data_IF_832056118151
#
_entry.id   IF_832056118151
#
_cell.length_a   1.000
_cell.length_b   1.000
_cell.length_c   1.000
_cell.angle_alpha   90.00
_cell.angle_beta   90.00
_cell.angle_gamma   90.00
#
_symmetry.space_group_name_H-M   'P 1'
#
loop_
_entity.id
_entity.type
_entity.pdbx_description
1 polymer ?
#
# COMPACT_ATOMS: atom_id res chain seq x y z
N UNK A 1 -10.98 63.92 9.06
CA UNK A 1 -10.25 64.74 9.14
C UNK A 1 -9.75 65.21 10.49
N UNK A 2 -10.00 64.54 11.46
CA UNK A 2 -9.37 64.66 12.91
C UNK A 2 -8.64 64.33 13.47
N UNK A 3 -8.36 62.39 13.05
CA UNK A 3 -7.57 61.52 13.43
C UNK A 3 -5.83 61.71 13.66
N UNK A 4 -5.68 62.88 12.92
CA UNK A 4 -4.06 63.34 12.55
C UNK A 4 -4.02 64.08 13.76
N UNK A 5 -4.94 64.86 14.46
CA UNK A 5 -3.90 65.37 15.25
C UNK A 5 -3.77 65.13 16.66
N UNK A 6 -4.28 63.91 16.93
CA UNK A 6 -4.21 63.44 18.32
C UNK A 6 -2.82 62.33 18.60
N UNK A 7 -2.27 61.90 17.24
CA UNK A 7 -0.97 61.66 16.93
C UNK A 7 -0.11 61.94 16.92
N UNK A 8 0.00 63.72 16.78
CA UNK A 8 0.93 64.73 16.87
C UNK A 8 0.92 65.21 18.42
N UNK A 9 0.03 65.30 19.01
CA UNK A 9 0.13 65.47 20.63
C UNK A 9 0.41 64.64 21.57
N UNK A 10 0.38 63.46 21.60
CA UNK A 10 0.59 62.27 22.31
C UNK A 10 2.57 62.33 21.29
N UNK A 11 3.23 62.69 20.57
CA UNK A 11 4.65 62.38 20.52
C UNK A 11 5.37 63.56 20.98
N UNK A 12 4.53 65.04 20.85
CA UNK A 12 4.77 66.03 21.58
C UNK A 12 5.08 65.59 22.80
N UNK A 13 4.07 65.35 23.68
CA UNK A 13 4.59 65.11 25.33
C UNK A 13 5.57 64.42 25.50
N UNK A 14 5.85 62.53 25.00
CA UNK A 14 6.60 61.61 25.20
C UNK A 14 7.82 62.74 24.85
N UNK A 15 8.55 63.42 24.06
CA UNK A 15 9.72 64.14 23.64
C UNK A 15 9.86 64.86 25.25
N UNK A 16 9.33 65.76 25.96
CA UNK A 16 9.17 66.44 27.14
C UNK A 16 9.61 65.87 28.60
N UNK A 17 9.07 64.35 28.51
CA UNK A 17 9.05 63.09 29.59
C UNK A 17 10.42 62.72 29.70
N UNK A 18 11.63 63.10 28.69
CA UNK A 18 12.80 62.22 28.92
C UNK A 18 13.92 63.34 28.96
N UNK A 19 14.47 63.32 29.57
CA UNK A 19 15.48 64.51 30.32
C UNK A 19 17.08 63.67 29.77
N UNK A 20 16.97 62.55 28.67
CA UNK A 20 18.28 62.36 28.24
C UNK A 20 18.79 62.61 26.79
N UNK A 21 19.55 62.69 26.69
CA UNK A 21 20.42 63.24 24.95
C UNK A 21 20.26 62.45 24.14
N UNK A 22 20.24 61.23 24.70
CA UNK A 22 20.66 59.98 23.81
C UNK A 22 18.96 59.40 23.66
N UNK A 23 18.09 59.13 24.05
CA UNK A 23 17.02 59.15 24.04
C UNK A 23 16.02 59.65 22.63
N UNK A 24 16.21 61.42 22.18
CA UNK A 24 15.41 61.79 21.17
C UNK A 24 16.08 60.50 19.85
N UNK A 25 17.28 60.53 19.72
CA UNK A 25 18.04 59.74 18.19
C UNK A 25 16.94 58.98 17.86
N UNK A 26 16.99 57.63 19.06
CA UNK A 26 16.28 56.20 18.78
C UNK A 26 14.39 56.16 18.44
N UNK A 27 13.94 57.59 19.39
CA UNK A 27 12.49 57.43 19.15
C UNK A 27 11.97 58.25 18.06
N UNK A 28 12.96 59.54 17.53
CA UNK A 28 12.75 59.63 16.03
C UNK A 28 13.27 58.35 14.86
N UNK A 29 13.94 58.12 15.09
CA UNK A 29 13.82 56.62 14.34
C UNK A 29 13.16 55.92 14.33
N UNK A 30 12.19 55.66 15.45
CA UNK A 30 10.75 54.33 15.48
C UNK A 30 10.19 55.49 15.37
N UNK A 31 9.61 56.76 15.20
CA UNK A 31 8.24 57.14 14.83
C UNK A 31 8.23 57.83 13.22
N UNK A 32 9.48 57.71 12.72
CA UNK A 32 9.78 57.01 11.04
C UNK A 32 9.03 56.04 10.12
N UNK A 33 9.62 54.90 11.30
CA UNK A 33 9.36 54.05 10.61
C UNK A 33 7.53 53.20 10.74
N UNK A 34 6.81 53.93 11.80
CA UNK A 34 5.30 53.80 11.91
C UNK A 34 4.76 54.55 11.00
N UNK A 35 4.93 55.74 10.82
CA UNK A 35 4.34 56.86 9.51
C UNK A 35 4.65 56.57 8.60
N UNK A 36 6.06 55.42 7.87
CA UNK A 36 5.91 54.72 6.36
C UNK A 36 5.33 53.62 6.19
N UNK A 37 4.69 52.85 7.17
CA UNK A 37 4.11 51.36 7.47
C UNK A 37 2.44 51.13 6.96
N UNK A 38 1.89 52.61 7.67
CA UNK A 38 0.26 52.50 7.27
C UNK A 38 -0.35 52.85 5.99
N UNK A 39 -0.58 52.42 5.46
CA UNK A 39 -1.70 52.39 4.04
C UNK A 39 -1.81 50.94 3.18
N UNK A 40 -1.85 50.26 4.01
CA UNK A 40 -2.91 49.00 3.17
C UNK A 40 -3.95 48.56 3.80
N UNK A 41 -4.87 48.47 3.55
CA UNK A 41 -6.17 48.50 4.76
C UNK A 41 -6.45 47.04 4.75
N UNK A 42 -7.38 46.37 5.89
CA UNK A 42 -8.03 45.42 6.03
C UNK A 42 -9.16 46.00 7.09
N UNK A 43 -10.17 45.58 6.25
CA UNK A 43 -11.76 45.72 7.33
C UNK A 43 -11.97 44.52 8.01
N UNK A 44 -11.72 44.52 9.01
CA UNK A 44 -12.15 43.48 9.57
C UNK A 44 -13.68 43.46 11.06
N UNK A 45 -14.69 43.54 10.68
CA UNK A 45 -16.02 43.40 11.32
C UNK A 45 -15.69 42.54 13.10
N UNK A 46 -15.32 42.90 13.90
CA UNK A 46 -15.49 42.46 15.52
C UNK A 46 -16.96 41.93 15.20
N UNK A 47 -16.98 40.66 16.22
CA UNK A 47 -17.93 39.70 16.35
C UNK A 47 -18.44 39.95 18.34
N UNK A 48 -19.55 40.12 18.67
CA UNK A 48 -19.51 40.75 19.83
C UNK A 48 -20.48 39.39 21.22
N UNK A 49 -19.77 39.48 22.37
CA UNK A 49 -20.18 38.07 23.26
C UNK A 49 -21.46 37.79 23.70
N UNK A 50 -22.15 36.73 23.83
CA UNK A 50 -23.21 36.70 24.49
C UNK A 50 -22.67 35.94 25.98
N UNK A 51 -23.25 35.87 27.06
CA UNK A 51 -23.46 35.20 28.40
C UNK A 51 -24.50 34.40 28.65
N UNK A 52 -24.17 33.32 28.75
CA UNK A 52 -25.43 32.93 29.53
C UNK A 52 -24.75 31.48 30.11
N UNK A 53 -24.00 30.98 31.30
CA UNK A 53 -23.72 30.26 31.93
C UNK A 53 -24.45 29.74 32.78
N UNK A 54 -25.35 28.11 32.40
CA UNK A 54 -25.81 27.33 33.81
C UNK A 54 -25.23 25.85 33.12
N UNK A 55 -24.60 25.18 33.86
CA UNK A 55 -24.04 23.37 33.41
C UNK A 55 -25.18 22.31 33.44
N UNK A 56 -25.56 21.89 32.72
CA UNK A 56 -26.23 20.52 33.07
C UNK A 56 -25.45 19.67 32.33
N UNK A 57 -24.67 18.47 32.64
CA UNK A 57 -24.57 17.12 32.06
C UNK A 57 -25.93 16.14 31.77
N UNK A 58 -26.56 15.56 30.99
CA UNK A 58 -26.93 14.19 30.27
C UNK A 58 -26.57 14.67 28.72
N UNK A 59 -26.16 13.68 28.58
CA UNK A 59 -26.09 13.61 26.71
C UNK A 59 -27.24 12.27 26.53
N UNK A 60 -28.37 12.72 25.88
CA UNK A 60 -29.16 12.09 25.50
C UNK A 60 -28.15 11.33 24.38
N UNK A 61 -29.10 9.87 24.25
CA UNK A 61 -28.43 8.96 23.01
C UNK A 61 -28.73 9.88 21.83
N UNK A 62 -27.64 9.50 20.55
CA UNK A 62 -27.61 9.88 19.17
C UNK A 62 -29.13 9.17 18.77
N UNK A 63 -30.17 9.54 18.52
CA UNK A 63 -31.29 9.15 17.74
C UNK A 63 -30.51 9.38 16.02
N UNK A 64 -29.99 8.03 15.63
CA UNK A 64 -29.85 8.34 14.21
C UNK A 64 -30.85 8.74 13.49
N UNK A 65 -30.90 9.55 12.52
CA UNK A 65 -31.79 9.98 11.57
C UNK A 65 -31.50 8.93 10.40
N UNK A 66 -32.36 7.79 10.68
CA UNK A 66 -32.89 7.32 9.32
C UNK A 66 -33.61 7.74 8.60
N UNK A 67 -33.08 8.23 7.46
CA UNK A 67 -33.48 8.82 5.91
C UNK A 67 -34.65 7.24 5.49
N UNK A 68 -35.50 7.45 5.26
CA UNK A 68 -36.08 6.39 4.86
C UNK A 68 -35.58 6.15 3.53
N UNK A 69 -35.30 5.36 2.57
CA UNK A 69 -34.98 5.19 0.94
C UNK A 69 -36.24 4.83 0.71
N UNK A 70 -37.00 5.98 -0.02
CA UNK A 70 -37.95 5.47 -0.49
C UNK A 70 -37.58 4.72 -1.98
N UNK A 71 -37.85 3.68 -2.50
CA UNK A 71 -37.84 3.03 -3.90
C UNK A 71 -38.47 4.03 -4.89
N UNK A 72 -36.97 4.20 -6.10
CA UNK A 72 -37.90 4.91 -7.33
C UNK A 72 -39.50 4.09 -7.73
N UNK A 73 -40.45 5.11 -7.72
CA UNK A 73 -41.38 4.78 -8.61
C UNK A 73 -41.46 4.27 -9.72
N UNK A 74 -41.71 2.91 -9.77
CA UNK A 74 -41.40 2.51 -11.12
C UNK A 74 -42.36 3.28 -12.49
N UNK A 75 -42.85 3.91 -12.59
CA UNK A 75 -43.81 4.72 -13.34
C UNK A 75 -42.54 6.07 -14.14
N UNK A 76 -41.59 6.26 -13.87
CA UNK A 76 -40.50 6.79 -14.88
C UNK A 76 -39.30 6.32 -15.14
N UNK A 77 -39.12 5.31 -15.38
CA UNK A 77 -38.83 4.12 -16.31
C UNK A 77 -38.63 4.32 -17.58
N UNK A 78 -37.89 4.93 -18.58
CA UNK A 78 -37.70 4.89 -20.04
C UNK A 78 -38.45 3.18 -20.58
N UNK A 79 -39.04 3.60 -21.83
CA UNK A 79 -39.90 1.89 -22.24
C UNK A 79 -38.98 1.86 -22.97
N UNK A 80 -38.33 0.08 -22.27
CA UNK A 80 -37.99 -0.76 -22.94
C UNK A 80 -38.93 -1.65 -24.38
N UNK A 81 -38.59 -2.03 -25.47
CA UNK A 81 -39.44 -2.41 -26.62
C UNK A 81 -38.83 -3.86 -26.37
N UNK A 82 -40.63 -4.14 -25.77
CA UNK A 82 -40.86 -5.80 -25.82
C UNK A 82 -42.07 -5.30 -26.73
N UNK A 83 -41.82 -6.05 -28.16
CA UNK A 83 -42.40 -5.89 -29.06
C UNK A 83 -42.29 -7.75 -29.74
N UNK A 84 -43.36 -8.49 -29.49
CA UNK A 84 -43.51 -9.98 -30.43
C UNK A 84 -44.22 -10.09 -31.24
N UNK A 85 -43.05 -11.02 -32.00
CA UNK A 85 -43.76 -11.17 -33.58
C UNK A 85 -42.41 -11.00 -34.61
N UNK A 86 -42.16 -11.80 -35.59
CA UNK A 86 -42.30 -13.60 -35.74
C UNK A 86 -41.02 -14.14 -36.57
N UNK A 87 -41.17 -14.89 -36.18
CA UNK A 87 -40.02 -16.09 -36.98
C UNK A 87 -39.56 -15.43 -38.44
N UNK A 88 -38.33 -15.16 -38.68
CA UNK A 88 -37.45 -15.74 -39.78
C UNK A 88 -36.10 -15.33 -40.09
N UNK A 89 -34.85 -15.60 -39.52
CA UNK A 89 -33.71 -15.97 -39.82
C UNK A 89 -33.20 -16.98 -40.35
N UNK A 90 -33.09 -16.45 -41.56
CA UNK A 90 -32.78 -17.79 -42.59
C UNK A 90 -30.73 -18.98 -41.94
N UNK A 91 -31.20 -20.11 -41.89
CA UNK A 91 -30.65 -20.91 -41.32
C UNK A 91 -28.63 -21.08 -41.98
N UNK A 92 -28.28 -19.85 -41.00
CA UNK A 92 -26.37 -20.36 -41.21
C UNK A 92 -26.20 -21.37 -40.24
N UNK A 93 -24.79 -22.40 -40.35
CA UNK A 93 -25.21 -23.46 -39.93
C UNK A 93 -24.27 -22.74 -38.94
N UNK A 94 -24.25 -23.04 -37.42
CA UNK A 94 -23.41 -22.65 -36.34
C UNK A 94 -22.09 -23.90 -36.68
N UNK A 95 -21.22 -23.20 -36.98
CA UNK A 95 -20.07 -23.42 -36.73
C UNK A 95 -19.60 -23.56 -34.92
N UNK A 96 -19.64 -24.88 -34.87
CA UNK A 96 -18.74 -25.38 -33.30
C UNK A 96 -17.35 -24.93 -33.45
N UNK A 97 -17.10 -23.85 -33.21
CA UNK A 97 -15.45 -23.37 -33.10
C UNK A 97 -15.80 -24.56 -31.71
N UNK A 98 -15.19 -25.35 -31.64
CA UNK A 98 -15.03 -26.08 -30.45
C UNK A 98 -14.05 -25.01 -29.19
N UNK A 99 -15.10 -25.09 -28.28
CA UNK A 99 -14.42 -24.43 -27.27
C UNK A 99 -13.19 -25.00 -26.50
N UNK A 100 -12.09 -24.31 -27.32
CA UNK A 100 -10.93 -25.53 -26.66
C UNK A 100 -10.73 -24.97 -25.14
N UNK A 101 -10.69 -26.56 -24.67
CA UNK A 101 -10.62 -27.02 -23.15
C UNK A 101 -10.14 -26.45 -22.42
N UNK A 102 -11.48 -25.83 -21.46
CA UNK A 102 -11.01 -25.23 -20.18
C UNK A 102 -10.01 -26.72 -20.13
N UNK A 103 -8.39 -26.30 -19.65
CA UNK A 103 -7.56 -27.10 -19.09
C UNK A 103 -8.27 -28.32 -18.50
N UNK A 104 -8.07 -29.64 -19.26
CA UNK A 104 -8.73 -30.90 -18.04
C UNK A 104 -7.75 -30.65 -16.67
N UNK A 105 -8.16 -31.02 -15.76
CA UNK A 105 -7.40 -31.08 -14.49
C UNK A 105 -5.76 -32.14 -15.00
N UNK A 106 -4.95 -30.96 -15.05
CA UNK A 106 -4.05 -31.74 -15.41
C UNK A 106 -3.77 -32.97 -14.16
N UNK A 107 -3.93 -34.01 -14.25
CA UNK A 107 -4.10 -35.31 -13.81
C UNK A 107 -2.56 -35.06 -12.90
N UNK A 108 -2.34 -35.11 -11.58
CA UNK A 108 -1.43 -34.27 -11.11
C UNK A 108 -0.81 -36.07 -10.64
N UNK A 109 0.50 -36.44 -10.97
CA UNK A 109 1.17 -37.44 -11.19
C UNK A 109 1.24 -38.20 -9.46
N UNK A 110 0.62 -38.94 -8.76
CA UNK A 110 0.64 -39.45 -7.88
C UNK A 110 2.07 -39.20 -7.11
N UNK A 111 2.71 -38.80 -5.98
CA UNK A 111 3.74 -38.76 -5.18
C UNK A 111 3.88 -39.74 -4.13
N UNK A 112 5.23 -39.85 -3.59
CA UNK A 112 5.30 -40.63 -2.64
C UNK A 112 5.22 -40.12 -1.53
N UNK A 113 4.16 -40.86 -0.66
CA UNK A 113 3.58 -39.62 0.57
C UNK A 113 2.42 -39.69 0.71
N UNK A 114 1.85 -39.67 -0.43
CA UNK A 114 0.12 -39.29 -0.79
C UNK A 114 -0.71 -40.29 0.12
N UNK A 115 -1.88 -39.90 0.26
CA UNK A 115 -2.87 -40.74 0.59
C UNK A 115 -3.96 -41.21 -0.02
N UNK A 116 -3.95 -42.53 -0.96
CA UNK A 116 -5.01 -42.97 -1.74
C UNK A 116 -6.23 -43.35 -1.03
N UNK A 117 -7.45 -43.36 -1.18
CA UNK A 117 -8.53 -43.94 -1.32
C UNK A 117 -9.00 -44.71 -1.99
N UNK A 118 -8.50 -46.37 -1.96
CA UNK A 118 -8.72 -47.33 -3.45
C UNK A 118 -10.13 -48.13 -2.90
N UNK A 119 -11.24 -47.94 -3.87
CA UNK A 119 -12.40 -49.05 -3.24
C UNK A 119 -12.79 -49.32 -4.67
N UNK A 120 -13.74 -50.44 -4.39
CA UNK A 120 -14.33 -50.94 -5.58
C UNK A 120 -15.92 -50.88 -5.87
N UNK A 121 -16.13 -50.34 -6.85
CA UNK A 121 -17.56 -50.60 -7.06
C UNK A 121 -18.60 -51.87 -6.44
N UNK A 122 -18.42 -52.92 -7.02
CA UNK A 122 -19.44 -53.67 -6.78
C UNK A 122 -19.42 -54.84 -5.29
N UNK A 123 -17.67 -54.39 -5.00
CA UNK A 123 -17.74 -55.30 -3.79
C UNK A 123 -16.73 -54.01 -1.95
N UNK A 124 -17.71 -53.29 -1.69
CA UNK A 124 -17.63 -52.42 -1.01
C UNK A 124 -16.85 -52.79 0.60
N UNK A 125 -16.53 -54.15 0.65
CA UNK A 125 -15.18 -54.41 1.53
C UNK A 125 -14.02 -54.64 0.89
N UNK A 126 -13.63 -54.00 0.15
CA UNK A 126 -12.98 -53.75 -0.69
C UNK A 126 -12.68 -52.36 -0.96
N UNK A 127 -12.66 -51.61 0.63
CA UNK A 127 -12.31 -50.31 0.75
C UNK A 127 -10.67 -50.10 1.27
N UNK A 128 -9.92 -49.84 1.09
CA UNK A 128 -8.64 -49.37 1.72
C UNK A 128 -7.96 -47.75 1.36
N UNK A 129 -7.90 -47.01 2.75
CA UNK A 129 -7.01 -45.52 2.61
C UNK A 129 -5.61 -46.25 2.91
N UNK A 130 -4.79 -46.17 2.53
CA UNK A 130 -3.40 -46.66 2.17
C UNK A 130 -2.06 -45.23 1.54
N UNK A 131 -1.23 -45.46 2.31
CA UNK A 131 -0.46 -44.53 1.75
C UNK A 131 0.93 -44.80 0.81
N UNK A 132 1.20 -43.98 -0.47
CA UNK A 132 2.13 -44.17 -0.91
C UNK A 132 3.63 -44.22 -0.23
N UNK A 133 4.29 -45.21 -0.66
CA UNK A 133 5.17 -45.45 0.42
C UNK A 133 6.59 -44.34 -0.55
N UNK A 134 7.95 -44.59 0.50
CA UNK A 134 9.08 -44.13 -0.34
C UNK A 134 9.56 -44.06 -1.37
N UNK A 135 9.17 -45.44 -1.71
CA UNK A 135 9.50 -46.72 -3.19
C UNK A 135 8.28 -46.08 -4.10
N UNK A 136 7.49 -45.54 -3.72
CA UNK A 136 6.12 -44.87 -4.79
C UNK A 136 5.38 -46.26 -5.48
N UNK A 137 5.50 -46.83 -4.59
CA UNK A 137 4.48 -48.62 -3.68
C UNK A 137 3.78 -48.41 -2.95
N UNK A 138 2.58 -49.02 -3.55
CA UNK A 138 0.96 -48.94 -1.95
C UNK A 138 1.02 -50.51 -2.02
N UNK A 139 1.06 -50.75 -0.72
CA UNK A 139 0.81 -52.28 -0.40
C UNK A 139 -1.39 -52.07 0.04
N UNK A 140 -1.93 -52.92 -1.07
CA UNK A 140 -3.11 -53.02 -0.69
C UNK A 140 -3.50 -54.72 -0.46
N UNK A 141 -3.96 -54.82 0.16
CA UNK A 141 -4.43 -56.14 0.94
C UNK A 141 -5.22 -57.22 -0.01
N UNK A 142 -4.69 -58.10 0.19
CA UNK A 142 -5.10 -59.21 -1.25
C UNK A 142 -3.74 -59.67 -2.22
N UNK A 143 -3.52 -58.24 -2.98
CA UNK A 143 -2.90 -58.12 -4.16
C UNK A 143 -1.28 -57.55 -3.91
N UNK A 144 -1.05 -56.98 -3.21
CA UNK A 144 0.84 -57.10 -2.46
C UNK A 144 0.67 -54.99 -2.84
N UNK A 145 2.24 -55.31 -2.90
CA UNK A 145 2.97 -54.17 -3.52
C UNK A 145 2.84 -53.86 -5.04
N UNK A 146 2.14 -52.95 -5.23
CA UNK A 146 1.92 -52.26 -6.43
C UNK A 146 2.15 -50.66 -6.97
N UNK A 147 3.16 -50.33 -7.96
CA UNK A 147 3.58 -49.05 -8.17
C UNK A 147 3.07 -48.30 -8.87
N UNK A 148 3.03 -47.20 -8.02
CA UNK A 148 2.08 -46.35 -8.33
C UNK A 148 2.69 -44.60 -8.56
N UNK A 149 3.33 -44.55 -8.13
CA UNK A 149 4.20 -43.16 -8.62
C UNK A 149 4.06 -42.66 -9.32
N UNK A 150 4.30 -41.36 -10.26
CA UNK A 150 4.23 -40.64 -10.97
C UNK A 150 3.18 -41.23 -12.44
N UNK A 151 2.08 -41.98 -11.64
CA UNK A 151 1.05 -42.15 -12.42
C UNK A 151 0.17 -40.98 -12.46
N UNK A 152 -1.03 -40.88 -13.08
CA UNK A 152 -1.92 -40.43 -12.87
C UNK A 152 -3.27 -41.28 -12.03
N UNK A 153 -4.25 -40.78 -11.75
CA UNK A 153 -5.35 -41.28 -10.52
C UNK A 153 -5.86 -42.19 -11.70
N UNK A 154 -6.77 -42.37 -12.94
CA UNK A 154 -6.90 -42.91 -13.90
C UNK A 154 -5.66 -44.20 -14.39
N UNK A 155 -4.52 -43.95 -14.55
CA UNK A 155 -3.49 -45.12 -14.56
C UNK A 155 -3.49 -45.52 -13.60
N UNK A 156 -2.91 -45.45 -12.38
CA UNK A 156 -2.73 -46.28 -11.14
C UNK A 156 -5.21 -47.12 -11.34
N UNK A 157 -5.85 -46.52 -11.24
CA UNK A 157 -6.79 -47.53 -11.44
C UNK A 157 -6.86 -48.91 -12.13
N UNK A 158 -6.15 -48.24 -13.67
CA UNK A 158 -6.01 -49.34 -14.62
C UNK A 158 -5.10 -50.20 -14.35
N UNK A 159 -3.22 -49.88 -13.55
CA UNK A 159 -3.13 -51.08 -12.67
C UNK A 159 -3.49 -51.97 -11.75
N UNK A 160 -4.12 -50.97 -10.91
CA UNK A 160 -4.63 -52.15 -10.04
C UNK A 160 -5.67 -53.24 -10.45
N UNK A 161 -6.56 -52.43 -11.52
CA UNK A 161 -7.50 -53.11 -11.78
C UNK A 161 -7.09 -54.23 -12.93
N UNK A 162 -6.21 -54.49 -13.38
CA UNK A 162 -5.06 -55.41 -13.91
C UNK A 162 -4.53 -56.33 -12.90
N UNK A 163 -3.90 -56.07 -11.36
CA UNK A 163 -3.44 -56.58 -10.73
C UNK A 163 -4.50 -57.68 -9.91
N UNK A 164 -5.86 -57.14 -9.95
CA UNK A 164 -6.61 -57.61 -9.21
C UNK A 164 -7.18 -59.13 -10.20
N UNK A 165 -7.02 -59.00 -11.49
CA UNK A 165 -7.52 -60.16 -12.66
C UNK A 165 -6.59 -60.98 -12.54
N UNK A 166 -4.84 -60.31 -12.92
CA UNK A 166 -3.85 -61.38 -13.07
C UNK A 166 -3.83 -62.39 -11.34
N UNK A 167 -4.08 -61.73 -10.83
CA UNK A 167 -4.18 -62.62 -9.13
C UNK A 167 -5.21 -63.42 -8.52
N UNK A 168 -6.24 -63.25 -10.04
CA UNK A 168 -7.18 -63.93 -10.21
C UNK A 168 -8.83 -63.67 -8.98
N UNK A 169 -8.62 -62.24 -8.18
CA UNK A 169 -9.44 -62.00 -7.41
C UNK A 169 -10.92 -61.57 -7.99
N UNK A 170 -10.72 -60.60 -9.21
CA UNK A 170 -12.04 -60.28 -9.63
C UNK A 170 -11.99 -60.58 -11.15
N UNK A 171 -13.55 -60.96 -12.19
CA UNK A 171 -12.98 -60.86 -13.58
C UNK A 171 -13.68 -59.88 -14.34
N UNK A 172 -14.05 -58.70 -13.23
CA UNK A 172 -14.37 -57.80 -13.96
C UNK A 172 -14.45 -56.59 -12.62
N UNK A 173 -13.29 -56.52 -11.95
CA UNK A 173 -13.06 -54.95 -10.89
C UNK A 173 -13.75 -53.96 -11.78
N UNK A 174 -14.39 -52.62 -10.61
CA UNK A 174 -14.16 -51.50 -11.23
C UNK A 174 -13.62 -50.99 -9.99
N UNK A 175 -12.63 -50.21 -10.20
CA UNK A 175 -11.47 -49.59 -9.17
C UNK A 175 -11.72 -48.18 -9.49
N UNK A 176 -11.88 -47.79 -7.95
CA UNK A 176 -11.97 -45.76 -8.13
C UNK A 176 -10.91 -45.88 -7.07
N UNK A 177 -9.54 -44.98 -7.68
CA UNK A 177 -8.83 -44.70 -6.63
C UNK A 177 -8.79 -42.93 -6.83
N UNK A 178 -8.93 -42.33 -5.72
CA UNK A 178 -8.76 -41.02 -5.22
C UNK A 178 -7.85 -40.42 -4.51
N UNK A 179 -7.26 -39.23 -5.05
CA UNK A 179 -6.30 -38.82 -4.23
C UNK A 179 -6.91 -37.93 -3.25
N UNK A 180 -6.62 -38.40 -1.77
CA UNK A 180 -7.46 -37.97 -0.60
C UNK A 180 -7.01 -36.67 -0.03
N UNK A 181 -5.12 -36.81 0.17
CA UNK A 181 -4.16 -35.96 0.69
C UNK A 181 -2.49 -35.85 0.02
N UNK A 182 -2.76 -35.14 -0.33
CA UNK A 182 -1.28 -34.62 -1.57
C UNK A 182 -0.08 -34.54 -0.25
N UNK A 183 0.74 -35.03 0.00
CA UNK A 183 1.61 -34.76 0.50
C UNK A 183 2.56 -34.57 0.20
N UNK A 184 3.46 -33.32 0.65
CA UNK A 184 4.54 -32.84 0.49
C UNK A 184 4.45 -32.01 -1.01
N UNK A 185 3.22 -31.98 -1.80
CA UNK A 185 3.14 -30.87 -3.14
C UNK A 185 2.54 -29.41 -2.39
N UNK A 186 2.32 -29.23 -1.25
CA UNK A 186 2.33 -28.06 -0.97
C UNK A 186 3.21 -26.96 -1.06
N UNK A 187 2.64 -25.46 -1.58
CA UNK A 187 3.70 -24.86 -1.63
C UNK A 187 3.87 -23.46 -0.49
N UNK A 188 4.76 -23.40 -0.24
CA UNK A 188 5.25 -22.31 0.98
C UNK A 188 5.45 -20.58 0.64
N UNK A 189 4.46 -19.82 1.23
CA UNK A 189 4.29 -18.88 0.94
C UNK A 189 5.38 -18.16 2.65
N UNK A 190 5.51 -17.05 2.19
CA UNK A 190 6.81 -16.28 3.39
C UNK A 190 7.05 -14.83 2.84
N UNK A 191 7.21 -14.41 3.51
CA UNK A 191 7.82 -12.63 3.84
C UNK A 191 6.77 -11.86 3.75
N UNK A 192 6.36 -10.52 3.31
CA UNK A 192 5.47 -9.81 3.14
C UNK A 192 4.56 -10.26 2.68
N UNK A 193 3.78 -10.93 2.80
CA UNK A 193 1.89 -10.83 2.87
C UNK A 193 1.16 -10.90 3.87
N UNK A 194 -0.02 -11.43 3.62
CA UNK A 194 -1.02 -10.67 4.68
C UNK A 194 -1.12 -11.87 5.55
N UNK A 195 -0.73 -13.27 4.91
CA UNK A 195 -1.12 -14.34 5.57
C UNK A 195 -0.01 -15.20 5.10
N UNK A 196 1.33 -15.49 5.67
CA UNK A 196 2.04 -16.30 5.67
C UNK A 196 1.77 -17.67 6.29
N UNK A 197 2.18 -18.61 5.21
CA UNK A 197 2.07 -20.00 5.19
C UNK A 197 2.42 -21.02 4.64
N UNK A 198 1.64 -22.39 4.56
CA UNK A 198 1.95 -23.04 3.41
C UNK A 198 0.45 -23.22 3.32
N UNK A 199 0.35 -23.68 2.02
CA UNK A 199 -0.94 -23.71 0.73
C UNK A 199 -0.90 -24.89 -0.44
N UNK A 200 -2.49 -25.28 0.04
CA UNK A 200 -2.01 -26.74 -0.93
C UNK A 200 -1.71 -26.43 -2.56
N UNK A 201 -0.98 -26.99 -3.46
CA UNK A 201 -0.57 -26.93 -4.79
C UNK A 201 -2.09 -27.29 -5.28
N UNK A 202 -2.99 -28.56 -5.16
CA UNK A 202 -3.89 -28.28 -6.61
C UNK A 202 -4.96 -27.49 -6.27
N UNK A 203 -4.96 -26.44 -5.10
CA UNK A 203 -6.12 -24.92 -5.41
C UNK A 203 -5.17 -23.90 -6.18
N UNK A 204 -3.99 -24.06 -5.94
CA UNK A 204 -3.17 -23.17 -6.40
C UNK A 204 -1.83 -23.22 -7.17
N UNK A 205 -2.03 -23.24 -8.35
CA UNK A 205 -0.49 -23.24 -9.46
C UNK A 205 -0.08 -22.32 -9.68
N UNK A 206 -0.78 -21.42 -10.00
CA UNK A 206 0.08 -19.79 -9.96
C UNK A 206 0.23 -18.52 -9.01
N UNK A 207 1.15 -18.32 -9.47
CA UNK A 207 1.71 -17.08 -8.49
C UNK A 207 0.93 -16.34 -7.88
N UNK A 208 -0.27 -15.05 -8.51
CA UNK A 208 -1.21 -14.52 -8.23
C UNK A 208 -2.13 -15.27 -7.65
N UNK A 209 -2.42 -16.34 -7.79
CA UNK A 209 -3.81 -17.11 -7.09
C UNK A 209 -3.49 -17.55 -5.71
N UNK A 210 -2.03 -18.17 -5.62
CA UNK A 210 -1.45 -17.99 -4.18
C UNK A 210 -0.96 -16.76 -3.50
N UNK A 211 -1.22 -15.52 -4.39
CA UNK A 211 -1.14 -14.68 -3.67
C UNK A 211 -2.21 -13.74 -2.86
N UNK A 212 -2.98 -14.40 -3.54
CA UNK A 212 -4.73 -13.83 -3.40
C UNK A 212 -5.32 -15.02 -2.34
N UNK A 213 -4.63 -16.08 -2.53
CA UNK A 213 -4.72 -17.22 -1.04
C UNK A 213 -4.53 -16.47 0.34
N UNK A 214 -3.03 -15.99 0.11
CA UNK A 214 -2.81 -15.16 1.10
C UNK A 214 -3.04 -13.90 1.75
N UNK A 215 -4.10 -13.76 1.17
CA UNK A 215 -5.16 -12.80 1.18
C UNK A 215 -4.17 -11.28 0.90
N UNK A 216 -3.03 -11.21 -0.59
CA UNK A 216 -2.38 -10.03 -0.97
C UNK A 216 -1.43 -9.75 -0.38
N UNK A 217 -0.75 -9.05 -1.37
CA UNK A 217 0.54 -8.71 -0.49
C UNK A 217 0.08 -7.29 0.63
N UNK A 218 1.32 -6.95 1.79
CA UNK A 218 0.84 -6.07 2.67
C UNK A 218 1.93 -4.56 2.20
N UNK A 219 0.97 -3.65 2.92
CA UNK A 219 1.58 -2.08 2.08
C UNK A 219 3.05 -2.24 2.12
N UNK A 220 3.48 -2.89 2.94
CA UNK A 220 5.01 -3.25 3.02
C UNK A 220 5.75 -3.99 2.47
N UNK A 221 5.31 -4.47 1.22
CA UNK A 221 5.84 -5.59 0.20
C UNK A 221 6.24 -4.70 -1.14
N UNK A 222 7.38 -5.47 -1.52
CA UNK A 222 7.79 -5.11 -2.48
C UNK A 222 7.65 -5.74 -3.62
N UNK A 223 7.89 -5.04 -4.40
CA UNK A 223 7.02 -5.86 -5.98
C UNK A 223 7.96 -7.22 -6.30
N UNK A 224 9.33 -7.50 -5.87
CA UNK A 224 10.21 -8.38 -6.11
C UNK A 224 9.87 -9.80 -5.29
N UNK A 225 9.45 -10.76 -5.96
CA UNK A 225 9.61 -12.16 -5.28
C UNK A 225 10.27 -12.79 -5.94
N UNK A 226 10.67 -14.00 -4.76
CA UNK A 226 11.89 -15.04 -4.90
C UNK A 226 11.10 -15.88 -4.74
N UNK A 227 10.74 -16.90 -5.65
CA UNK A 227 10.52 -18.25 -6.34
C UNK A 227 11.77 -19.35 -5.85
N UNK A 228 11.91 -20.09 -5.04
CA UNK A 228 12.95 -21.16 -5.14
C UNK A 228 12.24 -22.34 -4.88
N UNK A 229 12.64 -23.51 -6.17
CA UNK A 229 11.99 -24.54 -6.65
C UNK A 229 12.50 -25.59 -5.94
N UNK A 230 12.00 -26.75 -5.38
CA UNK A 230 12.76 -28.24 -4.44
C UNK A 230 13.56 -28.71 -5.19
N UNK A 231 13.96 -28.38 -5.97
CA UNK A 231 15.09 -29.24 -7.14
C UNK A 231 16.61 -28.32 -6.58
N UNK A 232 16.13 -26.92 -6.81
CA UNK A 232 17.15 -25.76 -6.48
C UNK A 232 16.60 -24.54 -5.19
N UNK A 233 17.11 -25.26 -4.24
CA UNK A 233 16.64 -24.39 -3.36
C UNK A 233 17.37 -23.43 -2.63
N UNK A 234 18.48 -23.16 -4.05
CA UNK A 234 19.83 -21.81 -3.49
C UNK A 234 19.75 -20.85 -4.85
N UNK A 235 18.59 -21.35 -5.88
CA UNK A 235 18.67 -20.47 -6.91
C UNK A 235 17.23 -19.78 -7.29
N UNK A 236 17.06 -18.71 -6.59
CA UNK A 236 15.96 -17.34 -6.92
C UNK A 236 15.75 -17.28 -8.23
N UNK A 237 14.55 -17.55 -8.53
CA UNK A 237 13.80 -17.36 -9.69
C UNK A 237 13.13 -15.75 -9.12
N UNK A 238 13.37 -14.39 -9.74
CA UNK A 238 12.93 -13.14 -9.47
C UNK A 238 11.60 -12.94 -10.47
N UNK A 239 10.58 -12.58 -9.83
CA UNK A 239 9.31 -12.12 -10.17
C UNK A 239 9.05 -10.89 -10.32
N UNK A 240 8.93 -10.02 -10.80
CA UNK A 240 8.45 -8.75 -10.50
C UNK A 240 7.00 -8.70 -10.65
N UNK A 241 6.39 -8.39 -9.79
CA UNK A 241 4.96 -7.88 -9.80
C UNK A 241 4.38 -6.52 -9.93
N UNK A 242 3.31 -6.75 -10.55
CA UNK A 242 2.69 -5.38 -10.74
C UNK A 242 1.68 -5.56 -9.05
N UNK A 243 1.80 -4.24 -8.45
CA UNK A 243 0.97 -4.51 -7.29
C UNK A 243 -0.45 -4.02 -7.67
N UNK A 244 -0.78 -3.30 -8.81
CA UNK A 244 -2.04 -3.63 -9.55
C UNK A 244 -3.06 -4.20 -9.88
N UNK A 245 -2.17 -5.66 -9.73
CA UNK A 245 -2.65 -6.51 -10.48
C UNK A 245 -3.52 -7.30 -12.13
N UNK A 246 -2.95 -5.90 -12.64
CA UNK A 246 -3.32 -5.70 -14.16
C UNK A 246 -2.59 -6.56 -14.82
N UNK A 247 -1.64 -6.95 -14.32
CA UNK A 247 -0.53 -7.68 -15.96
C UNK A 247 -0.87 -8.83 -15.84
N UNK A 248 -1.35 -9.27 -16.00
CA UNK A 248 -1.43 -11.14 -16.23
C UNK A 248 -0.03 -11.84 -17.13
N UNK A 249 0.39 -10.64 -18.03
CA UNK A 249 1.31 -11.56 -18.47
C UNK A 249 2.11 -12.88 -17.96
N UNK A 250 2.00 -14.00 -18.72
CA UNK A 250 2.61 -15.27 -18.26
C UNK A 250 4.40 -14.96 -17.17
N UNK A 251 5.02 -13.75 -17.62
CA UNK A 251 6.03 -13.46 -17.26
C UNK A 251 5.97 -13.17 -15.90
N UNK A 252 4.88 -12.74 -15.14
CA UNK A 252 4.42 -12.11 -14.19
C UNK A 252 3.68 -12.84 -13.05
N UNK A 253 3.51 -13.98 -13.60
CA UNK A 253 2.21 -14.62 -13.27
C UNK A 253 2.36 -16.32 -13.32
N UNK A 254 4.02 -16.54 -13.18
CA UNK A 254 4.15 -17.91 -13.46
C UNK A 254 3.77 -18.67 -13.06
N UNK A 255 3.64 -20.12 -13.72
CA UNK A 255 3.06 -21.45 -12.80
C UNK A 255 3.79 -21.85 -11.32
N UNK A 256 3.51 -22.63 -10.53
CA UNK A 256 4.61 -23.01 -9.53
C UNK A 256 4.53 -24.36 -9.59
N UNK A 257 5.84 -24.90 -9.40
CA UNK A 257 5.87 -26.62 -9.09
C UNK A 257 5.44 -26.84 -7.30
N UNK A 258 4.67 -28.28 -7.66
CA UNK A 258 4.72 -28.95 -6.10
C UNK A 258 6.51 -28.16 -5.11
N UNK A 259 6.06 -28.00 -4.03
CA UNK A 259 7.15 -28.29 -2.76
C UNK A 259 7.87 -26.42 -3.14
N UNK A 260 7.54 -25.87 -4.22
CA UNK A 260 7.96 -24.58 -4.26
C UNK A 260 8.23 -23.55 -3.26
N UNK A 261 8.94 -22.95 -2.68
CA UNK A 261 8.82 -21.32 -1.98
C UNK A 261 8.64 -20.08 -2.37
N UNK A 262 7.94 -19.59 -2.33
CA UNK A 262 7.44 -17.99 -2.35
C UNK A 262 7.62 -17.25 -1.38
N UNK A 263 9.04 -16.58 -1.45
CA UNK A 263 8.95 -15.60 -0.51
C UNK A 263 9.00 -14.21 -1.21
N UNK A 264 8.35 -13.68 -0.57
CA UNK A 264 8.18 -12.22 -1.13
C UNK A 264 8.71 -11.23 -0.22
N UNK A 265 9.53 -10.43 -1.03
CA UNK A 265 10.52 -9.12 -0.34
C UNK A 265 10.09 -8.02 0.15
N UNK A 266 10.71 -7.79 1.15
CA UNK A 266 10.38 -6.78 1.48
C UNK A 266 10.55 -5.25 0.58
N UNK A 267 9.60 -3.96 0.35
CA UNK A 267 10.12 -2.98 -0.44
C UNK A 267 11.40 -2.29 0.44
N UNK A 268 12.08 -1.50 -0.54
CA UNK A 268 13.65 -0.92 0.29
C UNK A 268 12.85 0.62 0.59
N UNK A 269 13.49 0.95 1.66
CA UNK A 269 12.44 2.54 1.96
C UNK A 269 14.02 3.02 1.86
N UNK A 270 13.76 4.16 1.47
CA UNK A 270 14.19 5.57 1.74
C UNK A 270 13.92 6.38 2.30
N UNK A 271 14.52 7.29 3.38
CA UNK A 271 14.30 8.43 4.39
C UNK A 271 14.00 9.64 3.94
N UNK A 272 13.29 10.17 4.04
CA UNK A 272 13.16 11.77 3.35
C UNK A 272 13.18 12.26 4.63
N UNK A 273 14.37 13.48 5.39
CA UNK A 273 13.87 13.99 6.59
C UNK A 273 14.42 15.45 6.56
N UNK A 274 14.23 16.33 7.96
CA UNK A 274 14.30 17.35 7.67
C UNK A 274 13.12 18.62 7.33
N UNK A 275 13.63 19.60 6.29
CA UNK A 275 12.50 20.60 5.86
C UNK A 275 11.68 20.50 4.46
N UNK A 276 11.17 19.50 4.83
CA UNK A 276 10.26 19.05 3.61
C UNK A 276 8.91 18.85 4.06
N UNK A 277 8.11 19.03 3.14
CA UNK A 277 6.30 19.19 2.97
C UNK A 277 5.73 17.98 4.18
N UNK A 278 6.03 16.76 3.56
CA UNK A 278 5.78 15.50 4.09
C UNK A 278 7.18 14.62 4.77
N UNK A 279 7.94 14.62 5.66
CA UNK A 279 8.84 13.81 6.08
C UNK A 279 8.66 12.56 6.50
N UNK A 280 9.21 11.53 5.82
CA UNK A 280 8.89 10.18 6.32
C UNK A 280 9.67 8.90 5.34
N UNK A 281 9.33 7.90 5.77
CA UNK A 281 10.09 6.44 4.71
C UNK A 281 9.08 6.21 3.37
N UNK A 282 9.35 6.70 2.40
CA UNK A 282 8.97 6.13 1.12
C UNK A 282 9.75 4.67 0.48
N UNK A 283 8.75 4.04 0.07
CA UNK A 283 9.17 2.44 -0.72
C UNK A 283 10.08 2.56 -2.11
N UNK A 284 10.96 2.05 -2.30
CA UNK A 284 11.89 1.87 -3.30
C UNK A 284 11.70 0.87 -3.90
N UNK A 285 10.97 0.88 -5.23
CA UNK A 285 10.90 -0.47 -5.95
C UNK A 285 12.52 -1.00 -6.67
N UNK A 286 12.68 -2.01 -6.46
CA UNK A 286 14.30 -2.01 -6.56
C UNK A 286 14.79 -2.73 -7.96
N UNK A 287 13.16 -2.39 -9.31
CA UNK A 287 13.53 -2.77 -10.40
C UNK A 287 13.41 -1.80 -11.49
N UNK A 288 12.38 -0.71 -10.97
CA UNK A 288 12.61 0.36 -11.47
C UNK A 288 13.36 1.83 -10.78
N UNK A 289 13.95 1.52 -9.65
CA UNK A 289 14.63 2.34 -8.88
C UNK A 289 13.75 3.78 -8.22
N UNK A 290 14.17 4.33 -7.61
CA UNK A 290 13.82 5.36 -6.88
C UNK A 290 15.08 6.16 -7.11
N UNK A 291 14.79 7.84 -7.82
CA UNK A 291 15.84 8.91 -7.80
C UNK A 291 15.45 9.94 -6.56
N UNK A 292 16.51 10.81 -6.37
CA UNK A 292 16.49 11.34 -5.07
C UNK A 292 15.41 12.82 -5.40
N UNK A 293 15.41 13.35 -6.88
CA UNK A 293 14.23 14.02 -7.18
C UNK A 293 12.89 13.57 -6.85
N UNK A 294 12.77 12.30 -7.39
CA UNK A 294 11.34 11.54 -7.52
C UNK A 294 10.66 11.57 -5.45
N UNK A 295 12.26 10.72 -4.64
CA UNK A 295 11.70 10.91 -3.53
C UNK A 295 11.05 12.36 -2.98
N UNK A 296 12.17 13.48 -3.43
CA UNK A 296 11.76 14.61 -2.53
C UNK A 296 10.49 14.89 -3.04
N UNK A 297 9.74 14.67 -4.43
CA UNK A 297 8.91 14.56 -4.95
C UNK A 297 7.71 13.84 -4.35
N UNK A 298 7.98 12.69 -3.45
CA UNK A 298 6.70 11.57 -2.97
C UNK A 298 6.85 12.72 -0.97
N UNK A 299 7.96 13.40 -1.02
CA UNK A 299 7.74 14.42 0.15
C UNK A 299 7.06 15.58 -0.20
N UNK A 300 6.48 15.78 -1.05
CA UNK A 300 5.83 16.92 -1.90
C UNK A 300 6.55 18.03 -1.80
N UNK A 301 8.15 17.77 -2.06
CA UNK A 301 9.05 18.92 -2.20
C UNK A 301 9.35 19.57 -0.79
N UNK A 302 10.23 20.12 -0.80
CA UNK A 302 11.25 21.04 0.06
C UNK A 302 9.89 22.55 1.00
N UNK A 303 10.18 22.83 1.75
CA UNK A 303 9.35 23.27 2.33
C UNK A 303 10.32 25.13 2.00
N UNK A 304 9.61 26.08 1.90
CA UNK A 304 10.24 27.43 1.67
C UNK A 304 10.90 28.18 2.79
N UNK A 305 11.47 27.24 4.03
CA UNK A 305 12.20 27.81 4.88
C UNK A 305 13.52 26.67 4.21
N UNK A 306 13.51 25.82 3.62
CA UNK A 306 14.90 24.74 3.55
C UNK A 306 15.53 25.43 2.71
N UNK A 307 16.66 24.68 3.16
CA UNK A 307 18.01 24.74 2.09
C UNK A 307 18.12 24.00 1.43
N UNK A 308 17.76 23.53 0.53
CA UNK A 308 17.75 22.90 -0.89
C UNK A 308 18.72 22.48 -1.35
N UNK A 309 19.57 23.57 -1.83
CA UNK A 309 21.24 23.63 -1.82
C UNK A 309 22.16 22.83 -1.33
N UNK A 310 21.72 22.48 -0.37
CA UNK A 310 22.79 21.69 0.73
C UNK A 310 22.30 20.26 1.48
N UNK A 311 21.19 19.57 0.41
CA UNK A 311 20.85 18.88 0.77
C UNK A 311 21.92 17.53 1.43
N UNK A 312 21.75 16.86 1.88
CA UNK A 312 22.83 15.60 1.90
C UNK A 312 22.08 14.06 2.07
N UNK A 313 22.90 13.57 1.01
CA UNK A 313 22.25 12.21 0.87
C UNK A 313 23.36 11.36 1.67
N UNK A 314 22.65 10.17 2.97
CA UNK A 314 23.77 9.93 3.58
C UNK A 314 23.44 8.86 3.41
N UNK A 315 24.44 7.15 3.19
CA UNK A 315 24.29 6.49 2.67
C UNK A 315 24.86 5.45 3.26
N UNK A 316 24.96 4.15 3.95
CA UNK A 316 25.13 3.31 4.22
C UNK A 316 25.92 2.65 3.64
N UNK A 317 27.86 2.60 3.83
CA UNK A 317 28.40 1.48 2.84
C UNK A 317 29.11 0.69 3.96
N UNK A 318 30.12 -0.60 3.62
CA UNK A 318 30.48 -1.50 4.07
C UNK A 318 31.93 -1.09 4.85
N UNK A 319 32.15 -0.11 4.68
CA UNK A 319 33.63 0.58 5.36
C UNK A 319 32.68 2.20 5.79
N UNK A 320 31.65 2.81 6.55
CA UNK A 320 31.25 3.80 7.46
C UNK A 320 29.85 4.37 6.19
N UNK A 321 29.71 5.51 6.75
CA UNK A 321 28.39 6.48 6.05
C UNK A 321 29.38 7.29 5.23
N UNK A 322 28.56 7.20 3.72
CA UNK A 322 28.82 8.03 2.87
C UNK A 322 27.96 9.61 2.69
N UNK A 323 28.53 10.60 2.68
CA UNK A 323 27.59 11.95 3.17
C UNK A 323 28.25 12.68 1.71
N UNK A 324 26.68 12.79 0.74
CA UNK A 324 26.89 13.24 -0.47
C UNK A 324 26.13 14.76 -0.09
N UNK A 325 27.28 16.00 -0.64
CA UNK A 325 25.99 16.96 -0.87
C UNK A 325 25.63 16.79 -2.01
N UNK A 326 23.86 17.67 -1.90
CA UNK A 326 23.89 17.37 -3.19
C UNK A 326 23.24 18.87 -2.92
N UNK A 327 22.61 19.21 -4.49
CA UNK A 327 22.32 21.04 -4.47
C UNK A 327 20.53 20.69 -5.67
N UNK A 328 19.76 19.93 -4.67
CA UNK A 328 18.47 19.83 -5.36
C UNK A 328 17.73 20.54 -5.71
N UNK A 329 17.84 21.94 -5.85
CA UNK A 329 17.31 23.16 -6.64
C UNK A 329 18.05 22.96 -8.38
N UNK A 330 19.23 22.75 -8.06
CA UNK A 330 19.77 22.21 -9.69
C UNK A 330 19.52 20.99 -10.11
N UNK A 331 19.08 19.75 -9.07
CA UNK A 331 18.60 18.59 -9.93
C UNK A 331 17.21 18.83 -10.46
N UNK A 332 16.72 19.45 -9.82
CA UNK A 332 14.84 19.51 -10.35
C UNK A 332 14.73 20.61 -11.49
N UNK A 333 15.91 21.90 -11.95
CA UNK A 333 15.99 22.40 -13.02
C UNK A 333 16.29 21.92 -13.82
N UNK A 334 16.98 20.23 -13.92
CA UNK A 334 17.52 19.41 -14.91
C UNK A 334 19.06 20.10 -14.94
N UNK A 335 19.71 20.92 -14.13
CA UNK A 335 21.10 21.21 -14.25
C UNK A 335 22.01 20.55 -13.87
N UNK A 336 22.01 19.37 -12.82
CA UNK A 336 22.78 18.15 -12.16
C UNK A 336 21.84 17.36 -12.21
N UNK A 337 22.62 15.76 -12.95
CA UNK A 337 22.15 14.43 -12.91
C UNK A 337 21.66 14.34 -11.51
N UNK A 338 20.27 13.50 -11.91
CA UNK A 338 19.63 12.69 -10.44
C UNK A 338 20.13 11.62 -10.47
N UNK A 339 20.32 11.48 -8.67
CA UNK A 339 20.82 10.51 -8.46
C UNK A 339 19.78 9.08 -8.09
N UNK A 340 20.37 7.68 -8.45
CA UNK A 340 19.72 6.79 -7.88
C UNK A 340 19.80 6.82 -6.19
N UNK A 341 18.75 6.79 -5.30
CA UNK A 341 18.48 6.11 -4.19
C UNK A 341 18.66 4.95 -3.82
N UNK A 342 19.35 4.34 -2.44
CA UNK A 342 18.94 2.55 -2.41
C UNK A 342 18.15 2.77 -1.44
N UNK A 343 17.96 1.26 -1.06
CA UNK A 343 17.06 1.20 0.37
C UNK A 343 18.13 1.67 1.69
N UNK A 344 17.55 1.84 2.42
CA UNK A 344 18.10 2.45 3.99
C UNK A 344 18.74 3.75 3.40
N UNK A 345 18.41 4.33 1.77
CA UNK A 345 19.23 6.02 1.91
C UNK A 345 18.27 6.93 2.69
N UNK A 346 19.22 8.08 3.49
CA UNK A 346 18.66 8.94 3.99
C UNK A 346 18.44 9.95 3.50
N UNK A 347 17.59 10.86 3.06
CA UNK A 347 18.15 12.21 2.15
C UNK A 347 17.65 13.51 3.03
N UNK A 348 18.57 14.22 3.46
CA UNK A 348 18.46 15.22 4.78
C UNK A 348 18.37 16.85 3.78
N UNK A 349 17.28 16.82 4.14
CA UNK A 349 16.94 18.39 3.76
C UNK A 349 16.90 19.49 5.22
N UNK A 350 17.72 20.43 5.10
CA UNK A 350 18.64 21.20 6.46
C UNK A 350 17.78 22.41 6.22
N UNK A 351 16.83 23.36 7.37
CA UNK A 351 16.18 24.47 7.28
C UNK A 351 17.17 25.45 7.55
N UNK A 352 16.82 26.49 7.09
CA UNK A 352 17.60 28.27 7.28
C UNK A 352 17.49 28.29 8.51
N UNK A 353 18.26 28.43 9.41
CA UNK A 353 18.28 28.92 10.90
C UNK A 353 17.89 30.45 10.47
N UNK A 354 18.28 31.16 9.87
CA UNK A 354 18.18 32.90 9.26
C UNK A 354 16.61 33.17 9.06
N UNK A 355 16.00 31.80 8.16
CA UNK A 355 14.96 32.40 7.49
C UNK A 355 13.63 31.81 9.14
N UNK A 356 14.15 30.90 9.54
CA UNK A 356 13.27 30.46 11.30
C UNK A 356 13.17 31.71 12.11
N UNK A 357 14.62 32.06 12.43
CA UNK A 357 14.59 33.15 13.49
C UNK A 357 13.60 34.39 12.75
N UNK A 358 13.74 35.01 11.48
CA UNK A 358 12.82 35.98 11.25
C UNK A 358 11.43 35.81 11.33
N UNK A 359 11.00 34.82 10.43
CA UNK A 359 9.45 34.19 10.75
C UNK A 359 8.69 34.33 12.49
N UNK A 360 9.95 33.63 13.72
CA UNK A 360 9.58 33.72 14.13
C UNK A 360 9.53 35.26 15.01
N UNK A 361 10.27 36.01 14.80
CA UNK A 361 10.40 37.28 15.55
C UNK A 361 9.33 37.73 14.85
N UNK A 362 8.98 37.52 13.94
CA UNK A 362 7.69 38.76 13.13
C UNK A 362 6.49 38.22 13.13
N UNK A 363 6.01 36.46 13.58
CA UNK A 363 5.12 36.38 14.66
C UNK A 363 5.23 36.93 15.76
N UNK A 364 6.21 36.86 16.61
CA UNK A 364 6.07 37.30 17.78
C UNK A 364 5.60 38.95 17.85
N UNK A 365 6.68 39.81 16.74
CA UNK A 365 6.31 41.19 16.83
C UNK A 365 4.40 41.80 16.82
N UNK A 366 4.13 40.44 15.40
CA UNK A 366 2.98 40.95 15.53
C UNK A 366 1.79 40.55 16.79
N UNK A 367 2.38 39.37 17.39
CA UNK A 367 1.18 38.63 18.81
C UNK A 367 1.79 40.26 19.53
N UNK A 368 2.50 40.64 20.07
CA UNK A 368 2.96 41.88 20.74
C UNK A 368 2.07 43.29 20.39
N UNK A 369 1.96 42.98 18.81
CA UNK A 369 1.34 44.10 18.44
C UNK A 369 -0.46 44.54 18.93
N UNK A 370 -0.92 42.93 18.59
CA UNK A 370 -2.20 42.92 18.93
C UNK A 370 -2.36 42.81 20.63
N UNK A 371 -1.58 42.49 21.54
CA UNK A 371 -1.56 42.28 23.03
C UNK A 371 -1.65 43.93 23.29
N UNK A 372 -0.62 44.35 23.07
CA UNK A 372 -0.18 45.89 23.32
C UNK A 372 -1.85 47.01 22.90
N UNK A 373 -2.74 46.65 21.56
CA UNK A 373 -3.82 47.24 20.87
C UNK A 373 -4.98 47.05 21.95
N UNK A 374 -5.03 45.17 22.58
CA UNK A 374 -6.05 44.66 23.41
C UNK A 374 -5.60 45.30 24.58
N UNK A 375 -4.85 45.43 25.22
CA UNK A 375 -4.63 45.94 26.70
C UNK A 375 -5.14 47.52 26.50
N UNK A 376 -4.46 48.44 25.01
CA UNK A 376 -4.62 49.72 25.59
C UNK A 376 -6.20 50.32 25.06
N UNK A 377 -6.80 49.33 24.21
CA UNK A 377 -8.23 49.23 24.36
C UNK A 377 -8.81 49.02 25.69
N UNK A 378 -9.11 48.15 26.34
CA UNK A 378 -9.54 48.01 27.37
C UNK A 378 -9.16 49.23 28.57
N UNK A 379 -7.41 49.39 29.01
CA UNK A 379 -7.61 50.52 29.53
C UNK A 379 -8.48 51.88 28.92
N UNK A 380 -8.36 52.08 27.93
CA UNK A 380 -9.26 52.94 27.33
C UNK A 380 -10.58 53.11 27.91
N UNK A 381 -11.42 51.78 27.60
CA UNK A 381 -12.77 51.63 27.72
C UNK A 381 -13.19 51.74 29.68
N UNK A 382 -12.26 51.73 30.18
CA UNK A 382 -12.38 51.84 31.85
C UNK A 382 -12.03 52.89 32.02
N UNK A 383 -11.40 54.02 31.60
CA UNK A 383 -11.34 55.53 31.74
C UNK A 383 -12.73 56.80 31.32
N UNK A 384 -13.11 55.91 30.12
CA UNK A 384 -14.70 56.95 29.59
C UNK A 384 -15.33 55.79 29.69
#
# INVERSE_FOLDING_TARGET
MVCGGWLALGGALLLDALRLESGRKVVAALALVCALGVCAGAQAQAPLPSTSGVPTGVVPPFEQEVSPVIPPNPKTAPPVWNTSAPTDFPNTPANTTPMTALGLPMALPIHAGDFLDVSEFHTPEFHATVRVSAGGTVNLSMIGAIKVAGMSESEAEQAVQKALVEDGMLLHPEVKVLVTNAAGQDVSVLGEVARPGVYPYATHHRLLDLISAASGMTPTAGRLVSIFHREDPHTAHPVVMDPSGTDSKVEHNPELEPGDTVLVSRAGLVYVIGDVVRPGGFAVDPTQGLTVVQALSLAWGATPNAVATKAILIRNQKGGRTMTTLNLKRMIRGQDPDLPVRDQDILYVPDSATKNLLNKSLEAAIQSVIGVSLYAGLVYSQRF
#
